data_IF_517691223573
#
_entry.id   IF_517691223573
#
_cell.length_a   1.000
_cell.length_b   1.000
_cell.length_c   1.000
_cell.angle_alpha   90.00
_cell.angle_beta   90.00
_cell.angle_gamma   90.00
#
_symmetry.space_group_name_H-M   'P 1'
#
loop_
_entity.id
_entity.type
_entity.pdbx_description
1 polymer ?
#
# COMPACT_ATOMS: atom_id res chain seq x y z
N UNK A 1 21.71 -16.76 8.61
CA UNK A 1 21.48 -15.84 7.89
C UNK A 1 19.78 -15.70 7.79
N UNK A 2 20.09 -14.61 8.97
CA UNK A 2 18.92 -13.26 9.03
C UNK A 2 18.09 -12.68 7.75
N UNK A 3 16.88 -13.14 7.32
CA UNK A 3 16.48 -12.73 6.09
C UNK A 3 15.53 -11.70 6.66
N UNK A 4 15.63 -10.25 6.08
CA UNK A 4 14.89 -8.97 6.70
C UNK A 4 13.69 -9.02 5.48
N UNK A 5 12.43 -8.93 5.65
CA UNK A 5 11.16 -9.46 5.17
C UNK A 5 10.52 -7.92 4.90
N UNK A 6 11.13 -7.11 5.81
CA UNK A 6 11.26 -5.60 6.09
C UNK A 6 12.01 -5.05 5.00
N UNK A 7 13.07 -5.37 4.69
CA UNK A 7 14.14 -4.77 3.35
C UNK A 7 14.08 -5.02 1.74
N UNK A 8 14.50 -4.07 0.80
CA UNK A 8 14.20 -4.62 -0.36
C UNK A 8 15.02 -5.85 -0.68
N UNK A 9 15.43 -6.16 0.04
CA UNK A 9 16.42 -7.99 -0.06
C UNK A 9 15.05 -8.76 -0.62
N UNK A 10 14.32 -8.70 0.04
CA UNK A 10 13.71 -10.23 -0.21
C UNK A 10 12.53 -10.07 -1.05
N UNK A 11 12.20 -8.58 -0.91
CA UNK A 11 10.64 -9.00 -1.43
C UNK A 11 10.48 -7.20 -2.21
N UNK A 12 10.46 -6.84 -3.49
CA UNK A 12 10.08 -6.03 -4.07
C UNK A 12 8.77 -5.29 -4.22
N UNK A 13 8.53 -4.03 -3.79
CA UNK A 13 7.14 -3.54 -4.38
C UNK A 13 7.81 -2.49 -5.84
N UNK A 14 6.87 -2.31 -6.68
CA UNK A 14 7.03 -1.51 -8.00
C UNK A 14 5.88 -1.07 -8.24
N UNK A 15 5.71 0.26 -7.84
CA UNK A 15 4.56 0.82 -8.01
C UNK A 15 4.78 1.68 -9.36
N UNK A 16 3.45 1.70 -10.28
CA UNK A 16 3.46 2.52 -11.32
C UNK A 16 1.59 3.18 -11.66
N UNK A 17 1.80 3.50 -12.72
CA UNK A 17 0.55 4.06 -13.40
C UNK A 17 -0.10 4.71 -12.56
N UNK A 18 0.45 6.02 -11.98
CA UNK A 18 -0.31 7.14 -10.99
C UNK A 18 -1.21 7.85 -11.73
N UNK A 19 -2.68 7.90 -11.22
CA UNK A 19 -4.04 8.38 -11.74
C UNK A 19 -4.49 9.02 -10.12
N UNK A 20 -4.92 10.08 -10.95
CA UNK A 20 -5.30 11.33 -9.68
C UNK A 20 -6.55 11.65 -10.18
N UNK A 21 -7.54 11.28 -9.08
CA UNK A 21 -9.36 11.92 -9.74
C UNK A 21 -8.96 13.20 -9.53
N UNK A 22 -10.84 13.68 -10.17
CA UNK A 22 -11.25 15.13 -9.77
C UNK A 22 -11.72 14.95 -8.67
N UNK A 23 -11.45 16.11 -7.65
CA UNK A 23 -11.59 16.84 -6.39
C UNK A 23 -13.44 16.30 -6.13
N UNK A 24 -13.55 15.58 -4.75
CA UNK A 24 -15.03 15.17 -4.62
C UNK A 24 -15.39 14.10 -5.82
N UNK A 25 -14.31 13.54 -6.79
CA UNK A 25 -14.97 12.38 -7.87
C UNK A 25 -15.05 11.15 -6.75
N UNK A 26 -14.82 10.60 -5.36
CA UNK A 26 -15.21 9.65 -4.80
C UNK A 26 -15.72 9.85 -3.45
N UNK A 27 -14.88 10.65 -2.61
CA UNK A 27 -15.04 10.87 -1.51
C UNK A 27 -15.24 12.53 -1.57
N UNK A 28 -16.60 13.20 -0.62
CA UNK A 28 -16.77 14.94 -0.37
C UNK A 28 -14.95 15.40 -0.32
N UNK A 29 -14.59 16.46 -0.96
CA UNK A 29 -13.43 17.28 -0.38
C UNK A 29 -12.16 16.55 -0.82
N UNK A 30 -12.09 15.26 -1.32
CA UNK A 30 -11.14 14.68 -1.44
C UNK A 30 -10.54 13.97 -3.04
N UNK A 31 -9.56 14.57 -2.95
CA UNK A 31 -8.55 13.35 -4.15
C UNK A 31 -8.40 12.23 -4.04
N UNK A 32 -8.86 11.48 -4.84
CA UNK A 32 -8.41 9.79 -5.44
C UNK A 32 -6.80 9.61 -5.68
N UNK A 33 -5.66 9.46 -5.44
CA UNK A 33 -4.43 8.86 -5.98
C UNK A 33 -4.90 7.34 -5.96
N UNK A 34 -4.42 7.00 -7.28
CA UNK A 34 -4.56 5.43 -7.50
C UNK A 34 -3.64 4.99 -8.15
N UNK A 35 -2.91 3.99 -7.96
CA UNK A 35 -1.63 3.34 -8.70
C UNK A 35 -1.52 2.26 -8.57
N UNK A 36 -0.85 1.44 -9.21
CA UNK A 36 -0.93 0.01 -9.30
C UNK A 36 0.93 -0.33 -8.89
N UNK A 37 0.47 -1.66 -8.03
CA UNK A 37 1.52 -2.15 -7.24
C UNK A 37 2.02 -3.81 -8.42
N UNK A 38 2.84 -4.05 -8.48
CA UNK A 38 3.69 -5.25 -8.60
C UNK A 38 4.69 -5.83 -7.47
N UNK A 39 4.19 -7.22 -7.16
CA UNK A 39 4.84 -7.73 -5.98
C UNK A 39 5.83 -8.37 -6.60
N UNK A 40 7.42 -8.53 -6.17
CA UNK A 40 7.94 -9.14 -6.62
C UNK A 40 8.88 -9.85 -5.43
N UNK A 41 9.12 -11.73 -5.41
CA UNK A 41 9.70 -11.92 -4.97
C UNK A 41 11.58 -12.22 -5.32
N UNK A 42 12.49 -11.64 -4.61
CA UNK A 42 13.86 -11.55 -5.01
C UNK A 42 14.39 -12.82 -4.68
N UNK A 43 14.11 -13.67 -3.69
CA UNK A 43 14.64 -14.69 -2.95
C UNK A 43 14.56 -15.81 -4.75
N UNK A 44 15.96 -16.55 -4.37
CA UNK A 44 15.86 -17.60 -6.08
C UNK A 44 15.19 -18.58 -5.57
N UNK A 45 15.38 -19.36 -4.35
CA UNK A 45 15.31 -20.66 -3.73
C UNK A 45 14.41 -20.62 -2.61
N UNK A 46 13.42 -19.52 -2.21
CA UNK A 46 12.50 -19.63 -1.53
C UNK A 46 11.06 -19.06 -2.24
N UNK A 47 10.02 -19.51 -2.29
CA UNK A 47 8.71 -19.27 -2.51
C UNK A 47 7.69 -18.95 -1.25
N UNK A 48 7.48 -17.97 -1.36
CA UNK A 48 6.26 -16.88 -0.26
C UNK A 48 4.72 -17.93 -0.62
N UNK A 49 4.74 -18.02 0.64
CA UNK A 49 2.82 -18.77 0.72
C UNK A 49 2.28 -17.59 1.73
N UNK A 50 1.24 -17.78 1.49
CA UNK A 50 0.11 -17.39 2.85
C UNK A 50 1.03 -17.25 4.17
N UNK A 51 0.59 -16.40 4.59
CA UNK A 51 1.33 -15.71 6.01
C UNK A 51 1.25 -16.55 7.11
N UNK A 52 1.11 -17.35 8.59
CA UNK A 52 0.35 -18.02 9.26
C UNK A 52 0.44 -17.19 10.46
N UNK A 53 1.45 -15.43 10.31
CA UNK A 53 1.11 -14.73 11.42
C UNK A 53 1.75 -12.87 10.56
N UNK A 54 1.04 -12.28 10.76
CA UNK A 54 -0.43 -12.00 11.26
C UNK A 54 -1.25 -12.93 9.94
N UNK A 55 -2.48 -13.63 11.16
CA UNK A 55 -2.93 -14.49 9.57
C UNK A 55 -3.83 -13.69 9.22
N UNK A 56 -4.00 -13.65 7.48
CA UNK A 56 -4.74 -12.68 7.03
C UNK A 56 -5.89 -13.59 6.80
N UNK A 57 -6.77 -12.79 6.41
CA UNK A 57 -8.54 -12.96 5.96
C UNK A 57 -8.21 -13.83 5.06
N UNK A 58 -7.79 -14.22 4.12
CA UNK A 58 -7.47 -15.18 3.12
C UNK A 58 -6.28 -15.91 2.82
N UNK A 59 -6.14 -17.42 2.35
CA UNK A 59 -4.84 -18.06 2.47
C UNK A 59 -3.95 -17.56 1.52
N UNK A 60 -3.66 -16.41 1.31
CA UNK A 60 -2.97 -15.63 0.23
C UNK A 60 -1.79 -14.74 0.71
N UNK A 61 -0.86 -14.18 0.20
CA UNK A 61 0.20 -13.82 0.45
C UNK A 61 -0.50 -12.02 -0.14
N UNK A 62 -0.80 -11.51 1.29
CA UNK A 62 -1.23 -10.53 1.58
C UNK A 62 -0.24 -8.81 1.30
N UNK A 63 -0.71 -7.95 1.11
CA UNK A 63 -0.03 -6.47 0.80
C UNK A 63 -0.92 -5.52 1.71
N UNK A 64 -0.75 -4.74 2.82
CA UNK A 64 -1.68 -3.75 3.41
C UNK A 64 -0.76 -2.29 4.09
N UNK A 65 -1.04 -1.30 3.67
CA UNK A 65 -0.52 -0.17 3.97
C UNK A 65 -0.50 -0.45 5.91
N UNK A 66 0.88 -0.61 6.67
CA UNK A 66 1.26 -0.15 8.06
C UNK A 66 1.14 1.53 8.10
N UNK A 67 1.39 2.09 7.97
CA UNK A 67 1.45 3.38 8.21
C UNK A 67 2.12 4.97 6.71
N UNK A 68 0.96 6.02 7.11
CA UNK A 68 1.14 6.57 5.73
C UNK A 68 1.11 7.93 6.53
N UNK A 69 2.43 8.58 5.69
CA UNK A 69 2.82 10.11 6.75
C UNK A 69 2.60 11.47 5.68
N UNK A 70 2.30 12.54 6.17
CA UNK A 70 1.95 13.44 5.32
C UNK A 70 3.59 14.41 5.42
N UNK A 71 4.01 15.02 4.50
CA UNK A 71 4.92 15.86 4.49
C UNK A 71 4.11 17.08 5.37
N UNK A 72 4.26 17.83 6.16
CA UNK A 72 3.79 19.32 6.33
C UNK A 72 4.90 20.34 5.81
N UNK A 73 4.05 21.66 5.44
CA UNK A 73 4.72 22.21 4.79
C UNK A 73 4.19 23.95 5.50
N UNK A 74 4.98 24.79 6.87
CA UNK A 74 3.98 25.75 7.32
C UNK A 74 4.54 26.76 6.16
N UNK A 75 3.06 27.14 5.67
CA UNK A 75 3.24 28.41 4.21
C UNK A 75 4.23 29.57 4.33
N UNK A 76 3.80 30.28 3.78
CA UNK A 76 4.65 31.43 3.72
C UNK A 76 4.58 32.79 2.44
N UNK A 77 5.55 33.73 2.61
CA UNK A 77 5.61 34.98 1.43
C UNK A 77 6.92 34.98 1.83
N UNK A 78 7.19 35.02 -0.05
CA UNK A 78 8.70 35.59 0.16
C UNK A 78 8.65 36.84 -1.30
N UNK A 79 10.13 37.44 -1.00
CA UNK A 79 10.21 38.48 -2.21
C UNK A 79 11.26 37.78 -2.72
N UNK A 80 10.91 37.62 -4.52
CA UNK A 80 12.35 37.40 -4.97
C UNK A 80 13.09 38.21 -5.38
N UNK A 81 14.16 38.05 -6.31
CA UNK A 81 15.24 39.56 -6.77
C UNK A 81 14.22 40.14 -7.81
N UNK A 82 13.49 41.29 -6.94
CA UNK A 82 13.02 42.24 -7.74
C UNK A 82 11.52 42.20 -8.09
N UNK A 83 10.49 41.92 -8.95
CA UNK A 83 9.30 42.12 -8.96
C UNK A 83 8.21 41.35 -8.96
N UNK A 84 9.19 39.54 -8.44
CA UNK A 84 8.18 38.54 -8.40
C UNK A 84 7.75 38.25 -6.40
N UNK A 85 6.54 37.86 -6.54
CA UNK A 85 5.77 37.39 -4.92
C UNK A 85 6.06 36.25 -4.72
N UNK A 86 6.59 35.49 -4.37
CA UNK A 86 6.76 33.83 -3.86
C UNK A 86 5.82 33.60 -3.00
N UNK A 87 4.21 33.03 -3.32
CA UNK A 87 3.48 32.47 -2.41
C UNK A 87 3.62 30.99 -2.10
N UNK A 88 3.91 30.70 -0.66
CA UNK A 88 3.78 29.08 -0.33
C UNK A 88 2.86 28.45 -0.10
N UNK A 89 1.91 28.10 -0.43
CA UNK A 89 0.65 27.00 0.43
C UNK A 89 1.40 26.67 1.78
N UNK A 90 0.44 26.65 3.20
CA UNK A 90 0.59 25.53 3.82
C UNK A 90 0.40 23.97 3.22
N UNK A 91 1.26 23.32 3.56
CA UNK A 91 0.79 21.83 3.02
C UNK A 91 0.39 20.85 4.55
N UNK A 92 -0.48 20.54 4.21
CA UNK A 92 -1.19 19.68 5.66
C UNK A 92 -2.67 18.88 5.16
N UNK A 93 -3.05 18.01 5.76
CA UNK A 93 -3.98 17.41 5.61
C UNK A 93 -3.87 15.84 6.06
N UNK A 94 -4.73 15.07 5.52
CA UNK A 94 -5.12 13.60 5.79
C UNK A 94 -5.46 13.25 4.42
N UNK A 95 -4.76 11.46 4.93
CA UNK A 95 -4.31 10.66 3.85
C UNK A 95 -5.32 9.52 4.65
N UNK A 96 -6.07 8.97 3.58
CA UNK A 96 -6.18 7.57 4.60
C UNK A 96 -6.78 6.41 2.65
N UNK A 97 -6.29 4.95 3.14
CA UNK A 97 -6.69 4.09 2.11
C UNK A 97 -7.55 4.21 1.98
N UNK A 98 -7.89 3.78 0.49
CA UNK A 98 -9.36 3.92 -0.17
C UNK A 98 -9.91 2.81 0.01
N UNK A 99 -11.40 2.63 -0.44
CA UNK A 99 -11.96 1.53 -0.59
C UNK A 99 -11.86 0.91 -2.00
N UNK A 100 -10.98 1.27 -2.67
CA UNK A 100 -10.54 0.44 -4.04
C UNK A 100 -9.86 -0.74 -4.01
N UNK A 101 -8.88 -0.94 -2.85
CA UNK A 101 -8.05 -2.21 -2.48
C UNK A 101 -9.69 -3.21 -2.44
N UNK A 102 -9.38 -4.07 -3.02
CA UNK A 102 -9.87 -4.27 -4.20
C UNK A 102 -10.07 -6.61 -2.87
N UNK A 103 -8.97 -6.62 -1.27
CA UNK A 103 -8.47 -8.19 -1.25
C UNK A 103 -8.16 -9.21 -1.94
N UNK A 104 -8.70 -10.36 -2.36
CA UNK A 104 -9.02 -11.40 -3.18
C UNK A 104 -9.20 -10.89 -4.43
N UNK A 105 -9.28 -9.50 -5.01
CA UNK A 105 -10.38 -9.63 -6.11
C UNK A 105 -11.14 -9.43 -6.72
N UNK A 106 -12.51 -10.03 -5.70
CA UNK A 106 -13.55 -10.15 -5.60
C UNK A 106 -14.79 -9.23 -5.36
N UNK A 107 -15.57 -8.28 -5.70
CA UNK A 107 -16.28 -6.84 -4.82
C UNK A 107 -16.74 -7.52 -3.19
N UNK A 108 -16.42 -6.54 -2.54
CA UNK A 108 -16.67 -6.34 -1.08
C UNK A 108 -15.25 -7.27 -0.20
N UNK A 109 -14.03 -8.13 -0.83
CA UNK A 109 -13.73 -8.71 -0.39
C UNK A 109 -12.05 -7.65 0.36
N UNK A 110 -11.87 -6.52 -0.18
CA UNK A 110 -11.12 -5.83 0.56
C UNK A 110 -11.58 -4.77 1.65
N UNK A 111 -12.49 -5.03 2.76
CA UNK A 111 -12.98 -4.49 3.51
C UNK A 111 -12.15 -4.69 4.76
N UNK A 112 -11.74 -3.56 5.93
CA UNK A 112 -10.67 -3.48 6.30
C UNK A 112 -10.52 -4.68 7.55
N UNK A 113 -9.23 -5.12 7.90
CA UNK A 113 -9.13 -6.16 8.37
C UNK A 113 -8.19 -6.32 9.84
N UNK A 114 -8.51 -6.65 10.96
CA UNK A 114 -7.47 -6.05 11.92
C UNK A 114 -6.42 -7.60 11.89
N UNK A 115 -5.54 -7.70 11.69
CA UNK A 115 -4.24 -8.46 11.52
C UNK A 115 -3.57 -8.94 12.94
N UNK A 116 -4.15 -8.06 14.24
CA UNK A 116 -3.58 -8.36 15.41
C UNK A 116 -4.55 -8.83 16.24
N UNK A 117 -5.69 -8.83 16.06
CA UNK A 117 -6.52 -9.50 16.78
C UNK A 117 -7.50 -10.59 15.61
N UNK A 118 -7.03 -10.72 14.89
CA UNK A 118 -7.42 -11.80 13.57
C UNK A 118 -9.18 -11.20 13.32
N UNK A 119 -9.60 -10.51 12.86
CA UNK A 119 -11.21 -9.76 13.31
C UNK A 119 -11.39 -8.90 11.54
N UNK A 120 -12.75 -9.44 11.27
CA UNK A 120 -13.34 -8.39 10.55
C UNK A 120 -13.59 -7.02 11.18
N UNK A 121 -13.17 -5.97 10.55
CA UNK A 121 -13.61 -4.01 10.93
C UNK A 121 -14.58 -4.21 10.27
N UNK A 122 -15.61 -2.88 10.93
CA UNK A 122 -16.30 -2.38 9.69
C UNK A 122 -15.60 -1.50 9.01
N UNK A 123 -16.58 -0.73 7.98
CA UNK A 123 -16.23 -0.24 6.32
C UNK A 123 -15.14 0.89 6.97
N UNK A 124 -14.93 1.27 8.42
CA UNK A 124 -13.71 2.51 8.84
C UNK A 124 -12.28 1.81 8.78
N UNK A 125 -11.33 2.64 8.34
CA UNK A 125 -10.31 1.97 8.03
C UNK A 125 -9.49 3.15 10.00
N UNK A 126 -8.86 2.20 10.90
CA UNK A 126 -8.28 2.53 12.35
C UNK A 126 -6.81 2.34 12.60
N UNK A 127 -6.49 2.61 13.34
CA UNK A 127 -5.08 2.42 13.70
C UNK A 127 -4.64 0.85 14.06
N UNK A 128 -5.34 -0.39 13.40
CA UNK A 128 -5.68 -1.63 13.76
C UNK A 128 -6.43 -2.11 13.01
N UNK A 129 -7.17 -1.36 11.85
CA UNK A 129 -7.88 -1.87 10.74
C UNK A 129 -7.34 -1.38 9.34
N UNK A 130 -7.14 -2.20 8.68
CA UNK A 130 -6.52 -2.37 7.44
C UNK A 130 -7.30 -2.93 6.28
N UNK A 131 -6.93 -1.72 5.31
CA UNK A 131 -6.97 -2.05 3.91
C UNK A 131 -6.07 -3.22 3.00
N UNK A 132 -6.77 -3.94 2.66
CA UNK A 132 -5.62 -4.99 1.61
C UNK A 132 -5.80 -5.84 0.48
N UNK A 133 -4.90 -5.85 0.02
CA UNK A 133 -4.61 -6.67 -1.42
C UNK A 133 -3.93 -7.89 -1.33
N UNK A 134 -4.81 -9.14 -1.99
CA UNK A 134 -3.69 -10.37 -2.13
C UNK A 134 -3.22 -10.45 -3.86
N UNK A 135 -2.18 -11.29 -3.55
CA UNK A 135 -1.02 -11.55 -4.76
C UNK A 135 -1.39 -12.90 -4.95
N UNK A 136 -2.39 -14.14 -4.41
CA UNK A 136 -2.47 -15.39 -4.57
C UNK A 136 -1.94 -16.19 -3.13
N UNK A 137 -1.98 -17.58 -3.68
CA UNK A 137 -1.76 -18.39 -2.29
C UNK A 137 -0.13 -18.72 -2.35
N UNK A 138 0.13 -18.15 -4.00
CA UNK A 138 2.26 -18.62 -3.90
C UNK A 138 2.37 -17.67 -4.40
N UNK A 139 3.97 -17.10 -4.44
CA UNK A 139 4.84 -16.38 -5.42
C UNK A 139 5.93 -16.72 -4.86
N UNK A 140 6.75 -17.45 -6.67
CA UNK A 140 7.52 -18.58 -7.03
C UNK A 140 8.86 -17.73 -6.95
N UNK A 141 9.79 -17.96 -6.66
CA UNK A 141 11.16 -17.91 -6.60
C UNK A 141 11.75 -16.98 -7.92
N UNK A 142 12.46 -15.73 -7.53
CA UNK A 142 12.07 -14.50 -8.63
C UNK A 142 10.98 -14.29 -9.44
N UNK A 143 9.77 -14.20 -9.10
CA UNK A 143 9.08 -14.19 -9.88
C UNK A 143 8.03 -12.94 -9.56
N UNK A 144 6.97 -12.26 -10.73
CA UNK A 144 6.49 -11.37 -10.60
C UNK A 144 5.06 -11.84 -10.34
N UNK A 145 4.01 -10.89 -9.57
CA UNK A 145 2.77 -11.75 -9.39
C UNK A 145 1.98 -10.48 -10.76
N UNK A 146 0.81 -10.79 -10.89
CA UNK A 146 -0.01 -9.61 -11.57
C UNK A 146 -0.34 -8.58 -10.94
N UNK A 147 0.04 -7.53 -11.98
CA UNK A 147 -0.34 -6.12 -11.31
C UNK A 147 -1.88 -5.46 -9.97
N UNK A 148 -1.74 -4.97 -9.11
CA UNK A 148 -2.70 -4.70 -8.28
C UNK A 148 -3.27 -2.97 -8.10
N UNK A 149 -4.04 -2.99 -8.73
CA UNK A 149 -4.36 -1.17 -7.86
C UNK A 149 -5.29 -0.65 -7.09
N UNK A 150 -4.40 0.12 -5.92
CA UNK A 150 -4.72 0.84 -4.35
C UNK A 150 -4.71 1.88 -4.81
N UNK A 151 -5.46 2.67 -3.95
CA UNK A 151 -5.30 4.09 -3.74
C UNK A 151 -5.51 4.43 -2.54
N UNK A 152 -5.35 6.09 -2.08
CA UNK A 152 -5.83 6.21 -0.86
C UNK A 152 -6.43 7.92 -1.31
N UNK A 153 -7.42 8.21 -0.34
CA UNK A 153 -8.71 9.44 -0.43
C UNK A 153 -7.74 10.49 0.04
N UNK A 154 -7.71 11.72 -0.07
CA UNK A 154 -6.60 12.72 0.60
C UNK A 154 -6.84 14.34 0.04
N UNK A 155 -6.83 14.54 1.27
CA UNK A 155 -6.58 16.28 1.30
C UNK A 155 -5.87 16.90 0.07
N UNK A 156 -7.08 18.05 -0.65
CA UNK A 156 -6.15 18.38 -1.48
C UNK A 156 -4.71 19.78 -1.22
N UNK A 157 -5.03 20.02 0.18
CA UNK A 157 -3.32 20.46 1.08
C UNK A 157 -2.40 19.28 1.24
N UNK A 158 -2.37 17.85 0.64
CA UNK A 158 -1.54 16.83 0.75
C UNK A 158 -0.65 17.10 -0.52
N UNK A 159 0.51 17.84 -0.37
CA UNK A 159 1.41 18.11 -1.24
C UNK A 159 2.43 16.61 -1.79
N UNK A 160 2.52 16.05 -0.26
CA UNK A 160 3.42 14.52 -0.60
C UNK A 160 2.92 13.90 0.22
N UNK A 161 2.83 12.81 0.23
CA UNK A 161 2.99 11.22 1.55
C UNK A 161 3.60 10.47 1.14
N UNK A 162 3.90 9.46 1.98
CA UNK A 162 4.48 8.09 1.88
C UNK A 162 4.14 6.97 2.51
N UNK A 163 3.51 6.28 1.98
CA UNK A 163 2.67 5.18 2.87
C UNK A 163 3.76 3.77 2.77
N UNK A 164 4.27 3.20 3.79
CA UNK A 164 4.57 1.91 4.67
C UNK A 164 4.22 1.17 4.20
N UNK A 165 4.14 -0.08 3.18
CA UNK A 165 3.55 -1.14 2.60
C UNK A 165 4.33 -2.10 3.07
N UNK A 166 3.61 -3.40 3.82
CA UNK A 166 4.25 -4.71 4.83
C UNK A 166 3.05 -5.56 3.51
N UNK A 167 4.02 -6.60 2.95
CA UNK A 167 3.61 -7.98 2.73
C UNK A 167 4.02 -8.86 4.07
N UNK A 168 2.68 -9.57 4.36
CA UNK A 168 2.62 -10.60 4.76
C UNK A 168 2.77 -11.79 4.23
N UNK A 169 3.69 -12.79 4.34
CA UNK A 169 3.75 -14.03 3.68
C UNK A 169 4.98 -14.80 4.79
N UNK A 170 4.55 -16.52 4.61
CA UNK A 170 5.63 -17.36 5.04
C UNK A 170 6.41 -17.84 3.61
N UNK A 171 8.13 -18.72 4.43
CA UNK A 171 9.18 -18.66 3.44
C UNK A 171 8.90 -20.05 3.87
N UNK A 172 8.79 -20.99 2.24
CA UNK A 172 9.14 -22.35 2.45
C UNK A 172 10.36 -22.35 0.97
N UNK A 173 11.12 -23.03 1.44
CA UNK A 173 12.09 -23.84 0.33
C UNK A 173 10.98 -24.00 -1.16
N UNK A 174 11.47 -23.55 -2.12
CA UNK A 174 10.88 -23.92 -3.21
C UNK A 174 11.07 -25.36 -3.77
N UNK A 175 10.13 -25.96 -4.04
CA UNK A 175 9.83 -27.44 -4.79
C UNK A 175 10.28 -27.17 -5.94
N UNK A 176 11.72 -28.11 -6.01
CA UNK A 176 12.51 -28.72 -7.12
C UNK A 176 11.71 -29.49 -7.93
N UNK A 177 10.78 -29.28 -8.63
CA UNK A 177 10.40 -30.48 -9.39
C UNK A 177 12.09 -31.15 -10.54
N UNK A 178 12.10 -32.07 -10.00
CA UNK A 178 13.49 -32.77 -10.78
C UNK A 178 13.10 -33.14 -11.85
N UNK A 179 13.63 -32.72 -13.05
CA UNK A 179 13.52 -33.12 -14.41
C UNK A 179 13.14 -34.56 -14.68
#
# INVERSE_FOLDING_TARGET
MTLSLLGSDVVRLVPSNVRISALGAYVPNKLRVTFDVTLENKLPSLTFTAATWPTPPAPEVVMFPLDYEITSAPGGVAGDDGNAIGVGLPGGGKVTPSVDWNGVGTSGSGAPYNFFTTAACAMAVTTDCFRWVAFGSRVEPAARRPVRSVGFDIDPSVARFRARMIVAADLIAATVTAP
#
